data_IF_658291550269
#
_entry.id   IF_658291550269
#
_cell.length_a   1.000
_cell.length_b   1.000
_cell.length_c   1.000
_cell.angle_alpha   90.00
_cell.angle_beta   90.00
_cell.angle_gamma   90.00
#
_symmetry.space_group_name_H-M   'P 1'
#
loop_
_entity.id
_entity.type
_entity.pdbx_description
1 polymer ?
#
# COMPACT_ATOMS: atom_id res chain seq x y z
N UNK A 1 23.59 -38.27 38.86
CA UNK A 1 22.29 -38.00 38.83
C UNK A 1 21.51 -37.38 37.69
N UNK A 2 20.57 -38.73 36.71
CA UNK A 2 20.11 -37.95 36.04
C UNK A 2 18.67 -36.92 36.33
N UNK A 3 19.05 -35.68 35.57
CA UNK A 3 17.82 -34.84 35.85
C UNK A 3 16.60 -35.14 35.73
N UNK A 4 15.54 -34.76 36.35
CA UNK A 4 14.31 -35.23 36.69
C UNK A 4 13.58 -34.92 34.76
N UNK A 5 13.54 -36.04 33.91
CA UNK A 5 12.86 -35.88 32.90
C UNK A 5 11.66 -34.75 32.63
N UNK A 6 10.59 -34.49 33.58
CA UNK A 6 9.58 -33.70 33.91
C UNK A 6 10.20 -31.99 33.76
N UNK A 7 11.18 -31.93 34.38
CA UNK A 7 11.77 -30.56 34.76
C UNK A 7 12.46 -30.22 33.95
N UNK A 8 13.19 -30.96 32.56
CA UNK A 8 13.64 -30.83 31.37
C UNK A 8 12.49 -30.23 30.64
N UNK A 9 11.44 -30.90 30.13
CA UNK A 9 10.49 -30.92 29.81
C UNK A 9 9.54 -29.37 30.19
N UNK A 10 9.32 -29.01 31.50
CA UNK A 10 9.09 -27.86 32.18
C UNK A 10 9.83 -26.74 31.38
N UNK A 11 10.98 -26.66 31.91
CA UNK A 11 12.30 -25.81 31.28
C UNK A 11 12.09 -25.68 29.63
N UNK A 12 11.96 -26.48 28.80
CA UNK A 12 11.73 -26.50 26.99
C UNK A 12 10.30 -25.51 27.25
N UNK A 13 9.32 -25.97 27.70
CA UNK A 13 7.82 -25.62 27.39
C UNK A 13 8.04 -23.66 27.80
N UNK A 14 8.17 -23.27 28.93
CA UNK A 14 9.08 -22.35 29.80
C UNK A 14 9.58 -21.10 28.98
N UNK A 15 10.56 -21.69 27.99
CA UNK A 15 11.57 -21.55 26.81
C UNK A 15 10.82 -21.16 25.31
N UNK A 16 9.86 -21.75 25.17
CA UNK A 16 9.36 -21.44 24.11
C UNK A 16 8.13 -20.68 24.27
N UNK A 17 7.50 -20.66 25.41
CA UNK A 17 6.65 -19.67 25.79
C UNK A 17 7.31 -18.38 25.90
N UNK A 18 8.44 -17.95 26.34
CA UNK A 18 9.13 -16.69 26.37
C UNK A 18 9.27 -16.25 25.10
N UNK A 19 9.44 -17.09 24.17
CA UNK A 19 9.61 -16.96 22.56
C UNK A 19 8.83 -16.84 21.86
N UNK A 20 7.21 -16.74 22.09
CA UNK A 20 6.02 -16.62 21.56
C UNK A 20 5.72 -15.30 21.97
N UNK A 21 5.85 -15.13 23.25
CA UNK A 21 5.96 -13.71 23.99
C UNK A 21 6.71 -12.59 23.40
N UNK A 22 7.57 -13.11 23.04
CA UNK A 22 8.76 -12.12 22.56
C UNK A 22 8.67 -11.85 21.08
N UNK A 23 7.82 -12.83 20.51
CA UNK A 23 7.44 -12.47 18.75
C UNK A 23 6.46 -11.78 18.98
N UNK A 24 5.23 -12.18 19.77
CA UNK A 24 3.96 -11.00 19.70
C UNK A 24 4.18 -9.26 19.93
N UNK A 25 5.01 -9.69 20.96
CA UNK A 25 5.78 -7.88 21.05
C UNK A 25 6.17 -6.91 20.15
N UNK A 26 6.78 -8.47 18.87
CA UNK A 26 7.43 -8.13 17.82
C UNK A 26 6.42 -7.73 16.52
N UNK A 27 5.31 -8.67 16.84
CA UNK A 27 4.78 -8.29 15.54
C UNK A 27 3.53 -6.91 16.56
N UNK A 28 3.58 -6.82 17.83
CA UNK A 28 2.58 -5.58 17.84
C UNK A 28 3.51 -4.21 17.50
N UNK A 29 4.53 -4.22 17.85
CA UNK A 29 5.61 -2.99 17.25
C UNK A 29 5.33 -3.09 15.69
N UNK A 30 5.98 -3.61 15.26
CA UNK A 30 5.82 -3.72 13.82
C UNK A 30 4.44 -3.13 13.39
N UNK A 31 3.25 -3.57 13.55
CA UNK A 31 1.73 -3.16 13.45
C UNK A 31 1.18 -1.69 13.79
N UNK A 32 2.35 -1.30 14.93
CA UNK A 32 2.20 0.37 14.92
C UNK A 32 2.76 1.31 14.19
N UNK A 33 3.31 1.07 13.13
CA UNK A 33 4.01 1.71 12.32
C UNK A 33 3.31 1.68 10.44
N UNK A 34 2.36 1.00 10.79
CA UNK A 34 1.47 1.21 9.63
C UNK A 34 0.54 2.37 9.39
N UNK A 35 1.69 3.69 9.50
CA UNK A 35 0.91 4.99 9.06
C UNK A 35 -0.20 3.74 8.31
N UNK A 36 -1.51 4.83 8.39
CA UNK A 36 -2.62 4.95 7.43
C UNK A 36 -2.38 5.48 6.18
N UNK A 37 -1.69 4.86 5.07
CA UNK A 37 -1.92 4.99 3.78
C UNK A 37 -3.60 5.67 3.67
N UNK A 38 -4.48 6.68 4.00
CA UNK A 38 -5.18 7.28 2.91
C UNK A 38 -5.28 6.74 1.82
N UNK A 39 -6.12 5.19 1.24
CA UNK A 39 -6.27 5.14 0.17
C UNK A 39 -6.74 6.29 -0.58
N UNK A 40 -4.85 6.12 -1.87
CA UNK A 40 -5.16 7.04 -2.53
C UNK A 40 -6.39 7.18 -3.40
N UNK A 41 -7.47 8.27 -3.41
CA UNK A 41 -8.13 8.53 -4.10
C UNK A 41 -7.88 7.70 -6.13
N UNK A 42 -8.34 6.66 -6.28
CA UNK A 42 -7.36 6.30 -7.58
C UNK A 42 -8.80 6.51 -8.59
N UNK A 43 -8.63 7.17 -9.75
CA UNK A 43 -9.63 7.38 -10.66
C UNK A 43 -9.13 6.09 -12.01
N UNK A 44 -10.11 6.03 -12.78
CA UNK A 44 -10.04 5.30 -13.52
C UNK A 44 -10.48 6.00 -15.27
N UNK A 45 -9.54 5.43 -15.96
CA UNK A 45 -9.49 6.05 -17.31
C UNK A 45 -10.71 6.62 -17.69
N UNK A 46 -11.75 5.77 -17.45
CA UNK A 46 -12.93 6.23 -17.95
C UNK A 46 -13.64 7.55 -16.99
N UNK A 47 -13.22 7.37 -15.88
CA UNK A 47 -14.12 8.30 -14.95
C UNK A 47 -12.99 9.63 -15.38
N UNK A 48 -11.74 9.84 -15.38
CA UNK A 48 -11.04 10.75 -15.98
C UNK A 48 -11.74 11.52 -17.51
N UNK A 49 -12.49 10.55 -18.13
CA UNK A 49 -12.53 10.90 -19.61
C UNK A 49 -13.81 11.29 -19.56
N UNK A 50 -14.93 10.93 -18.36
CA UNK A 50 -16.14 11.35 -17.92
C UNK A 50 -16.19 12.95 -17.48
N UNK A 51 -15.21 13.16 -16.30
CA UNK A 51 -14.39 14.37 -15.69
C UNK A 51 -14.31 15.40 -16.92
N UNK A 52 -13.36 14.80 -17.89
CA UNK A 52 -12.44 15.92 -18.66
C UNK A 52 -13.51 16.02 -19.97
N UNK A 53 -14.39 15.46 -20.51
CA UNK A 53 -14.66 15.32 -21.63
C UNK A 53 -13.95 15.22 -22.70
N UNK A 54 -12.91 14.56 -22.61
CA UNK A 54 -11.72 14.72 -23.88
C UNK A 54 -11.86 13.70 -24.74
N UNK A 55 -12.00 13.48 -26.08
CA UNK A 55 -11.82 12.93 -27.09
C UNK A 55 -10.68 11.65 -26.97
N UNK A 56 -10.74 10.95 -27.62
CA UNK A 56 -9.93 9.80 -27.30
C UNK A 56 -8.27 9.62 -27.56
N UNK A 57 -8.55 10.66 -28.84
CA UNK A 57 -6.68 11.00 -29.22
C UNK A 57 -6.23 12.36 -28.28
N UNK A 58 -7.07 13.19 -27.96
CA UNK A 58 -6.68 14.13 -26.83
C UNK A 58 -6.49 13.72 -25.51
N UNK A 59 -7.18 12.76 -25.27
CA UNK A 59 -6.97 11.89 -23.70
C UNK A 59 -5.46 11.39 -23.65
N UNK A 60 -4.79 10.52 -25.12
CA UNK A 60 -3.90 9.65 -24.41
C UNK A 60 -2.45 11.10 -24.87
N UNK A 61 -2.80 12.14 -25.75
CA UNK A 61 -2.03 12.85 -25.94
C UNK A 61 -1.87 14.20 -24.53
N UNK A 62 -2.87 14.11 -23.60
CA UNK A 62 -2.61 14.58 -22.64
C UNK A 62 -2.21 13.43 -21.37
N UNK A 63 -2.32 12.06 -21.63
CA UNK A 63 -1.94 11.48 -20.58
C UNK A 63 -0.36 11.22 -20.92
N UNK A 64 0.06 11.34 -22.17
CA UNK A 64 1.47 10.95 -22.50
C UNK A 64 2.61 12.35 -21.75
N UNK A 65 1.62 13.56 -21.68
CA UNK A 65 2.53 14.92 -21.00
C UNK A 65 2.67 15.13 -19.66
N UNK A 66 1.81 14.52 -19.44
CA UNK A 66 1.29 14.26 -17.72
C UNK A 66 2.79 14.06 -16.97
N UNK A 67 2.90 14.59 -16.17
CA UNK A 67 4.18 14.06 -14.83
C UNK A 67 3.86 13.11 -14.16
N UNK A 68 5.21 12.51 -13.85
CA UNK A 68 5.44 11.63 -12.90
C UNK A 68 4.31 11.49 -11.50
N UNK A 69 3.75 10.21 -11.09
CA UNK A 69 2.86 10.37 -9.85
C UNK A 69 1.59 10.71 -9.85
N UNK A 70 1.09 11.56 -11.23
CA UNK A 70 -0.29 11.55 -11.40
C UNK A 70 -0.36 10.06 -12.11
N UNK A 71 -0.28 9.29 -13.29
CA UNK A 71 -0.58 8.48 -13.84
C UNK A 71 0.41 7.44 -13.04
N UNK A 72 -0.82 6.28 -12.34
CA UNK A 72 -0.08 5.07 -11.72
C UNK A 72 0.33 4.36 -12.99
N UNK A 73 1.53 3.98 -13.27
CA UNK A 73 1.63 2.65 -14.06
C UNK A 73 2.30 1.62 -13.30
N UNK A 74 1.34 0.55 -13.45
CA UNK A 74 1.27 -0.70 -12.73
C UNK A 74 1.75 -1.75 -14.14
N UNK A 75 1.64 -2.99 -13.53
CA UNK A 75 2.16 -3.58 -14.51
C UNK A 75 0.95 -4.45 -15.61
N UNK A 76 -0.02 -3.92 -14.86
CA UNK A 76 -1.13 -4.07 -15.83
C UNK A 76 -1.54 -2.62 -16.70
N UNK A 77 -2.14 -3.34 -18.37
CA UNK A 77 -2.22 -2.53 -19.14
C UNK A 77 -3.35 -1.16 -19.17
N UNK A 78 -3.97 -1.30 -17.47
CA UNK A 78 -5.01 -0.33 -17.43
C UNK A 78 -4.36 0.94 -16.86
N UNK A 79 -4.63 2.03 -16.94
CA UNK A 79 -4.45 3.33 -16.78
C UNK A 79 -5.14 3.73 -15.25
N UNK A 80 -4.64 4.17 -14.17
CA UNK A 80 -5.22 4.50 -13.41
C UNK A 80 -4.28 6.04 -12.80
N UNK A 81 -5.23 6.71 -11.99
CA UNK A 81 -4.81 8.47 -12.04
C UNK A 81 -4.85 8.75 -10.50
N UNK A 82 -3.96 9.24 -9.88
CA UNK A 82 -3.93 9.68 -8.97
C UNK A 82 -5.30 10.92 -8.52
N UNK A 83 -6.72 10.93 -8.30
CA UNK A 83 -7.28 11.49 -8.15
C UNK A 83 -6.68 13.30 -7.56
N UNK A 84 -5.90 13.19 -6.34
CA UNK A 84 -6.01 14.57 -5.91
C UNK A 84 -4.78 15.41 -6.94
N UNK A 85 -3.32 14.56 -7.45
CA UNK A 85 -2.78 15.13 -8.45
C UNK A 85 -2.85 15.59 -9.78
N UNK A 86 -4.07 14.56 -10.03
CA UNK A 86 -5.16 15.04 -11.02
C UNK A 86 -5.37 16.47 -11.01
N UNK A 87 -6.65 16.18 -10.17
CA UNK A 87 -7.14 17.80 -9.88
C UNK A 87 -6.46 19.04 -9.52
N UNK A 88 -5.11 18.97 -8.86
CA UNK A 88 -3.97 19.88 -9.07
C UNK A 88 -3.51 20.09 -10.64
N UNK A 89 -3.31 19.20 -11.19
CA UNK A 89 -2.81 19.35 -12.14
C UNK A 89 -3.47 19.70 -13.53
N UNK A 90 -4.73 19.46 -13.26
CA UNK A 90 -6.02 20.27 -14.15
C UNK A 90 -6.10 21.86 -13.97
N UNK A 91 -6.23 22.19 -12.52
CA UNK A 91 -6.32 23.33 -11.91
C UNK A 91 -5.18 23.90 -12.64
N UNK A 92 -3.88 23.68 -12.37
CA UNK A 92 -3.00 24.74 -12.95
C UNK A 92 -2.55 24.82 -14.21
N UNK A 93 -3.35 23.80 -15.00
CA UNK A 93 -3.32 23.65 -16.68
C UNK A 93 -4.72 25.05 -17.06
N UNK A 94 -5.29 25.32 -16.43
CA UNK A 94 -6.42 26.08 -16.58
C UNK A 94 -5.63 27.70 -17.42
#
# INVERSE_FOLDING_TARGET
MIDNPFAILQREINRIEAKQDAILELLRTKNTHAIPVEPIPILSAADVKKMTGWPNGTFYAKVAIMPEGIVIRNRSKRLLFNRARLLEWLQSSA
#
